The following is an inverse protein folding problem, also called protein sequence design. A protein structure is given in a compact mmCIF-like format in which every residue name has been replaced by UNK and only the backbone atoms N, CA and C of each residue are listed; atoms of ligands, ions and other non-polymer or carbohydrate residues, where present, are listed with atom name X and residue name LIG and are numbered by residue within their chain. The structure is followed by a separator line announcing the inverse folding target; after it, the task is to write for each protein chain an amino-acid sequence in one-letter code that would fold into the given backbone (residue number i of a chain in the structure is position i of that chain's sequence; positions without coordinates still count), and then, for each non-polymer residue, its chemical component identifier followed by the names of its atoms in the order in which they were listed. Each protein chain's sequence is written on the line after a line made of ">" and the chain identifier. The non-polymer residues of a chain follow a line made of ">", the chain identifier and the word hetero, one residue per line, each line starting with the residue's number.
data_IF_448979615445
#
_entry.id   IF_448979615445
#
_cell.length_a   1.000
_cell.length_b   1.000
_cell.length_c   1.000
_cell.angle_alpha   90.00
_cell.angle_beta   90.00
_cell.angle_gamma   90.00
#
_symmetry.space_group_name_H-M   'P 1'
#
loop_
_entity.id
_entity.type
_entity.pdbx_description
1 polymer ?
#
# COMPACT_ATOMS: atom_id res chain seq x y z
N UNK A 1 -6.94 -4.98 -11.06
CA UNK A 1 -7.97 -6.42 -10.09
C UNK A 1 -7.01 -6.98 -9.12
N UNK A 2 -6.71 -7.58 -8.16
CA UNK A 2 -6.52 -8.76 -7.35
C UNK A 2 -7.25 -9.79 -7.26
N UNK A 3 -7.23 -11.04 -7.50
CA UNK A 3 -7.49 -11.96 -7.18
C UNK A 3 -7.31 -12.47 -6.01
N UNK A 4 -8.62 -12.62 -5.06
CA UNK A 4 -8.00 -13.00 -3.15
C UNK A 4 -9.11 -14.04 -2.85
N UNK A 5 -8.16 -14.95 -1.95
CA UNK A 5 -8.43 -16.17 -1.31
C UNK A 5 -9.81 -16.36 -0.61
N UNK A 6 -9.90 -15.54 0.38
CA UNK A 6 -11.41 -15.32 0.95
C UNK A 6 -11.43 -13.84 0.10
N UNK A 7 -12.93 -13.36 0.16
CA UNK A 7 -13.64 -12.54 -0.20
C UNK A 7 -13.70 -11.33 0.76
N UNK A 8 -14.53 -11.73 1.65
CA UNK A 8 -14.88 -11.18 3.08
C UNK A 8 -14.10 -10.75 3.63
N UNK A 9 -12.88 -11.48 3.94
CA UNK A 9 -11.74 -11.32 5.29
C UNK A 9 -10.67 -9.61 3.85
N UNK A 10 -11.29 -10.42 2.62
CA UNK A 10 -10.09 -9.62 1.97
C UNK A 10 -10.56 -7.96 1.83
N UNK A 11 -12.43 -8.27 2.00
CA UNK A 11 -12.65 -6.46 1.79
C UNK A 11 -12.77 -5.83 2.78
N UNK A 12 -12.65 -6.28 4.22
CA UNK A 12 -12.39 -5.74 5.06
C UNK A 12 -10.97 -5.71 5.36
N UNK A 13 -9.76 -5.83 4.88
CA UNK A 13 -8.28 -5.28 4.90
C UNK A 13 -8.01 -4.06 3.69
N UNK A 14 -8.98 -4.82 2.83
CA UNK A 14 -8.55 -3.51 1.43
C UNK A 14 -9.32 -2.36 1.99
N UNK A 15 -10.67 -2.56 2.49
CA UNK A 15 -11.64 -1.20 3.03
C UNK A 15 -10.93 -0.37 3.43
N UNK A 16 -9.90 -0.93 4.84
CA UNK A 16 -9.53 -0.57 6.48
C UNK A 16 -8.33 0.36 5.34
N UNK A 17 -7.20 -0.21 4.56
CA UNK A 17 -6.57 0.38 4.28
C UNK A 17 -6.56 1.33 2.91
N UNK A 18 -7.49 0.87 2.33
CA UNK A 18 -8.06 1.80 1.10
C UNK A 18 -8.39 3.51 1.79
N UNK A 19 -9.13 3.03 2.34
CA UNK A 19 -10.02 4.40 3.61
C UNK A 19 -8.93 5.39 3.79
N UNK A 20 -7.92 4.07 4.21
CA UNK A 20 -6.81 5.33 5.02
C UNK A 20 -5.75 6.24 4.18
N UNK A 21 -5.50 5.41 2.92
CA UNK A 21 -5.15 6.06 1.59
C UNK A 21 -5.97 6.85 1.40
N UNK A 22 -7.42 7.02 1.25
CA UNK A 22 -7.95 8.09 0.39
C UNK A 22 -8.37 7.56 -0.26
N UNK A 23 -8.94 6.13 -0.57
CA UNK A 23 -10.04 5.96 -1.50
C UNK A 23 -11.21 5.45 -1.03
N UNK A 24 -12.05 5.46 -1.72
CA UNK A 24 -13.66 5.16 -1.32
C UNK A 24 -14.35 3.94 -1.68
N UNK A 25 -15.23 3.39 -0.52
CA UNK A 25 -15.77 1.79 -1.99
C UNK A 25 -16.91 2.74 -2.57
N UNK A 26 -16.70 2.24 -4.08
CA UNK A 26 -17.44 2.80 -5.00
C UNK A 26 -18.52 1.72 -5.71
N UNK A 27 -17.93 0.00 -5.93
CA UNK A 27 -18.52 -0.53 -6.34
C UNK A 27 -18.69 -1.49 -5.32
N UNK A 28 -19.80 -2.31 -5.39
CA UNK A 28 -20.07 -3.64 -4.83
C UNK A 28 -20.94 -4.94 -5.81
N UNK A 29 -20.49 -5.85 -5.95
CA UNK A 29 -20.96 -6.86 -6.89
C UNK A 29 -20.36 -8.27 -5.79
N UNK A 30 -21.64 -9.06 -5.76
CA UNK A 30 -21.34 -9.77 -5.29
C UNK A 30 -20.08 -10.12 -4.60
N UNK A 31 -18.91 -10.56 -5.20
CA UNK A 31 -17.84 -11.66 -5.26
C UNK A 31 -16.50 -9.89 -5.75
N UNK A 32 -17.00 -8.97 -6.04
CA UNK A 32 -15.79 -8.04 -6.13
C UNK A 32 -16.63 -7.18 -5.56
N UNK A 33 -15.51 -6.09 -5.44
CA UNK A 33 -15.44 -4.92 -4.53
C UNK A 33 -14.52 -3.90 -5.16
N UNK A 34 -14.60 -2.48 -5.53
CA UNK A 34 -13.84 -1.32 -6.17
C UNK A 34 -14.06 0.11 -5.20
N UNK A 35 -12.50 0.53 -4.84
CA UNK A 35 -12.38 1.68 -4.57
C UNK A 35 -11.72 2.69 -5.54
N UNK A 36 -12.30 3.89 -5.22
CA UNK A 36 -11.55 5.03 -6.07
C UNK A 36 -11.10 6.24 -5.26
N UNK A 37 -9.74 6.58 -5.65
CA UNK A 37 -9.61 8.24 -5.43
C UNK A 37 -10.08 9.37 -6.33
N UNK A 38 -10.46 9.07 -7.00
CA UNK A 38 -10.89 9.90 -8.06
C UNK A 38 -9.58 9.63 -9.27
N UNK A 39 -8.75 9.39 -9.16
CA UNK A 39 -8.17 9.15 -10.32
C UNK A 39 -7.81 7.52 -10.54
N UNK A 40 -7.77 7.03 -9.45
CA UNK A 40 -7.08 5.59 -9.80
C UNK A 40 -8.15 4.36 -8.59
N UNK A 41 -8.83 3.51 -9.63
CA UNK A 41 -9.61 2.48 -9.25
C UNK A 41 -9.15 1.27 -8.97
N UNK A 42 -9.24 0.91 -7.69
CA UNK A 42 -8.56 -0.58 -7.21
C UNK A 42 -9.81 -1.65 -6.97
N UNK A 43 -9.51 -2.79 -7.35
CA UNK A 43 -10.24 -3.78 -7.34
C UNK A 43 -10.24 -4.96 -6.98
N UNK A 44 -11.03 -6.12 -5.84
CA UNK A 44 -10.89 -6.97 -5.46
C UNK A 44 -11.81 -7.84 -6.35
N UNK A 45 -11.87 -9.22 -6.31
CA UNK A 45 -12.52 -10.06 -6.54
C UNK A 45 -12.07 -11.53 -6.27
N UNK A 46 -12.84 -12.30 -6.00
CA UNK A 46 -12.71 -13.80 -5.11
C UNK A 46 -12.04 -14.50 -6.55
N UNK A 47 -10.95 -15.49 -5.92
CA UNK A 47 -10.56 -16.31 -7.16
C UNK A 47 -11.50 -17.13 -7.36
N UNK A 48 -11.49 -17.88 -8.17
CA UNK A 48 -12.20 -18.89 -8.56
C UNK A 48 -11.51 -20.24 -7.71
N UNK A 49 -12.48 -21.25 -8.05
CA UNK A 49 -12.10 -22.80 -7.24
C UNK A 49 -10.60 -23.00 -7.53
N UNK A 50 -10.23 -23.03 -8.49
CA UNK A 50 -8.59 -23.61 -8.63
C UNK A 50 -7.64 -22.98 -8.19
N UNK A 51 -8.21 -21.38 -8.25
CA UNK A 51 -6.88 -20.14 -7.96
C UNK A 51 -6.91 -20.17 -6.35
N UNK A 52 -8.39 -20.77 -5.41
CA UNK A 52 -8.32 -20.72 -4.03
C UNK A 52 -7.16 -21.51 -3.62
N UNK A 53 -7.37 -22.83 -3.94
CA UNK A 53 -6.21 -23.70 -3.89
C UNK A 53 -4.55 -23.65 -3.15
N UNK A 54 -4.34 -22.42 -4.57
CA UNK A 54 -2.85 -21.80 -4.77
C UNK A 54 -2.42 -21.10 -3.45
N UNK A 55 -1.73 -21.05 -2.91
CA UNK A 55 -1.03 -19.74 -2.17
C UNK A 55 -0.01 -19.02 -2.58
N UNK A 56 -0.42 -17.70 -2.35
CA UNK A 56 0.41 -16.94 -2.74
C UNK A 56 1.97 -16.91 -2.38
N UNK A 57 3.17 -16.84 -3.58
CA UNK A 57 4.36 -16.43 -3.68
C UNK A 57 4.58 -15.55 -4.71
N UNK A 58 5.61 -14.80 -3.71
CA UNK A 58 6.21 -13.51 -4.90
C UNK A 58 7.05 -14.05 -5.63
N UNK A 59 7.62 -15.51 -5.79
CA UNK A 59 8.95 -16.06 -6.75
C UNK A 59 7.98 -16.14 -8.25
N UNK A 60 6.43 -16.66 -7.71
CA UNK A 60 5.70 -17.30 -9.04
C UNK A 60 5.37 -16.60 -10.12
N UNK A 61 5.35 -16.79 -11.29
CA UNK A 61 4.77 -15.79 -12.22
C UNK A 61 3.71 -14.98 -11.95
N UNK A 62 3.85 -14.27 -12.36
CA UNK A 62 2.06 -12.77 -11.61
C UNK A 62 2.77 -12.11 -11.59
N UNK A 63 2.43 -10.92 -10.37
CA UNK A 63 2.89 -10.01 -9.27
C UNK A 63 4.12 -10.56 -8.07
N UNK A 64 4.97 -9.06 -8.29
CA UNK A 64 5.94 -9.83 -7.17
C UNK A 64 4.83 -9.07 -6.23
N UNK A 65 4.91 -8.04 -6.27
CA UNK A 65 4.51 -7.30 -5.04
C UNK A 65 3.38 -5.63 -6.12
N UNK A 66 2.69 -5.25 -5.75
CA UNK A 66 1.99 -3.75 -5.80
C UNK A 66 2.30 -2.40 -5.18
N UNK A 67 2.67 -1.42 -5.64
CA UNK A 67 3.13 0.00 -4.70
C UNK A 67 2.12 0.77 -5.07
N UNK A 68 1.98 1.36 -3.64
CA UNK A 68 1.04 2.57 -3.74
C UNK A 68 1.93 3.59 -3.55
N UNK A 69 1.83 4.57 -4.64
CA UNK A 69 2.68 6.02 -4.29
C UNK A 69 1.81 7.21 -3.70
N UNK A 70 2.93 7.56 -2.57
CA UNK A 70 2.32 8.64 -1.13
C UNK A 70 2.72 9.71 -1.37
N UNK A 71 2.71 10.50 -1.00
CA UNK A 71 2.56 12.27 -1.33
C UNK A 71 4.18 12.74 -0.65
N UNK A 72 4.34 11.70 0.59
CA UNK A 72 5.45 12.42 1.38
C UNK A 72 6.06 11.00 2.21
N UNK A 73 7.30 11.58 3.10
CA UNK A 73 7.87 10.35 3.80
C UNK A 73 6.79 10.58 4.87
N UNK A 74 6.10 11.38 5.42
CA UNK A 74 5.54 11.23 6.87
C UNK A 74 3.99 10.49 6.66
N UNK A 75 3.80 10.89 5.15
CA UNK A 75 2.40 9.73 4.74
C UNK A 75 3.14 8.31 4.73
N UNK A 76 4.38 7.58 4.28
CA UNK A 76 4.93 6.72 4.56
C UNK A 76 5.09 6.24 6.08
N UNK A 77 5.44 6.96 6.81
CA UNK A 77 5.47 6.74 8.14
C UNK A 77 4.51 6.40 8.96
N UNK A 78 3.01 7.49 8.39
CA UNK A 78 1.89 7.20 9.12
C UNK A 78 1.04 5.99 8.52
N UNK A 79 1.00 5.52 7.49
CA UNK A 79 0.94 4.47 6.97
C UNK A 79 1.72 2.83 7.88
N UNK A 80 2.87 3.38 7.81
CA UNK A 80 3.61 2.24 9.30
C UNK A 80 2.79 1.81 10.49
N UNK A 81 2.45 3.37 10.55
CA UNK A 81 1.43 2.91 12.28
C UNK A 81 0.23 2.64 12.10
N UNK A 82 -0.14 3.19 11.16
CA UNK A 82 -1.44 2.60 11.13
C UNK A 82 -1.53 1.04 10.59
N UNK A 83 -0.73 1.12 9.80
CA UNK A 83 -0.86 -0.58 9.57
C UNK A 83 -0.53 -1.77 11.24
N UNK A 84 0.31 -1.44 11.98
CA UNK A 84 0.66 -2.01 13.21
C UNK A 84 -0.39 -1.76 14.07
N UNK A 85 -0.82 -1.03 13.86
CA UNK A 85 -2.21 -0.20 15.35
C UNK A 85 -3.69 -0.84 14.59
N UNK A 86 -3.54 -1.71 13.69
CA UNK A 86 -4.75 -2.42 13.14
C UNK A 86 -4.22 -3.92 12.60
N UNK A 87 -3.11 -4.62 13.56
CA UNK A 87 -2.59 -5.67 13.60
C UNK A 87 -2.53 -6.47 11.82
N UNK A 88 -2.20 -5.53 10.80
CA UNK A 88 -1.65 -5.72 9.66
C UNK A 88 -0.23 -6.20 9.81
N UNK A 89 -0.05 -7.26 9.33
CA UNK A 89 1.47 -7.78 9.01
C UNK A 89 2.36 -6.88 8.14
N UNK A 90 3.26 -6.12 8.76
CA UNK A 90 4.95 -5.27 7.98
C UNK A 90 5.72 -5.94 8.07
N UNK A 91 6.03 -6.09 6.44
CA UNK A 91 7.55 -7.10 6.18
C UNK A 91 8.51 -6.39 6.67
N UNK A 92 8.69 -5.04 5.85
CA UNK A 92 9.87 -4.02 5.99
C UNK A 92 9.49 -2.70 6.77
N UNK A 93 9.69 -2.27 7.89
CA UNK A 93 8.89 -1.28 8.39
C UNK A 93 9.28 0.38 7.33
N UNK A 94 9.07 1.45 7.87
CA UNK A 94 9.40 2.54 6.54
C UNK A 94 10.73 2.70 7.08
N UNK A 95 11.19 3.39 5.90
CA UNK A 95 12.94 3.58 5.77
C UNK A 95 12.98 3.88 4.22
N UNK A 96 14.69 3.81 3.93
CA UNK A 96 15.02 3.83 2.65
C UNK A 96 15.66 3.02 2.28
N UNK A 97 14.95 2.53 1.20
CA UNK A 97 15.47 1.83 0.68
C UNK A 97 16.15 1.72 -0.71
N UNK A 98 17.15 1.12 -1.29
CA UNK A 98 17.84 1.04 -2.51
C UNK A 98 18.10 2.47 -2.43
N UNK A 99 18.60 3.30 -1.72
CA UNK A 99 19.31 4.47 -1.52
C UNK A 99 18.60 5.49 -0.97
N UNK A 100 19.00 7.02 -0.88
CA UNK A 100 18.27 7.80 0.10
C UNK A 100 16.93 8.59 -0.79
N UNK A 101 16.30 8.12 -2.19
CA UNK A 101 15.64 8.80 -3.01
C UNK A 101 14.82 7.80 -2.94
N UNK A 102 14.50 7.07 -2.00
CA UNK A 102 13.65 5.84 -2.02
C UNK A 102 12.94 5.85 -0.79
N UNK A 103 11.70 5.72 -0.33
CA UNK A 103 11.58 5.60 0.93
C UNK A 103 9.86 5.20 0.97
N UNK A 104 9.67 3.73 1.50
CA UNK A 104 8.87 2.72 1.40
C UNK A 104 8.65 2.39 2.79
N UNK A 105 7.58 1.69 3.09
CA UNK A 105 7.21 0.39 3.47
C UNK A 105 6.43 -0.82 3.10
N UNK A 106 7.14 -1.60 3.14
CA UNK A 106 6.44 -3.43 2.56
C UNK A 106 5.52 -3.98 3.80
N UNK A 107 4.23 -4.34 3.53
CA UNK A 107 3.79 -5.10 4.32
C UNK A 107 2.66 -6.16 3.43
N UNK A 108 1.92 -7.10 4.01
CA UNK A 108 1.09 -8.13 3.35
C UNK A 108 -0.33 -8.22 3.51
N UNK A 109 -1.19 -8.66 2.46
CA UNK A 109 -2.43 -8.43 2.57
C UNK A 109 -2.56 -9.96 3.32
N UNK A 110 -3.93 -10.22 3.48
CA UNK A 110 -4.92 -11.17 4.38
C UNK A 110 -3.73 -12.53 3.02
N UNK A 111 -3.77 -12.64 2.07
CA UNK A 111 -3.55 -13.99 1.24
C UNK A 111 -1.85 -13.94 1.19
N UNK A 112 -1.28 -13.03 1.81
CA UNK A 112 0.16 -12.67 1.94
C UNK A 112 0.93 -12.53 0.69
N UNK A 113 0.21 -11.33 -0.25
CA UNK A 113 0.36 -10.64 -1.30
C UNK A 113 1.29 -10.00 -0.68
N UNK A 114 2.39 -9.34 -1.17
CA UNK A 114 2.85 -8.20 -0.97
C UNK A 114 2.90 -7.02 -1.44
N UNK A 115 2.62 -5.77 -0.20
CA UNK A 115 2.11 -4.74 -0.96
C UNK A 115 3.21 -4.15 -0.45
N UNK A 116 3.67 -2.61 -0.98
CA UNK A 116 4.27 -1.38 -0.93
C UNK A 116 3.88 -0.09 -1.01
N UNK A 117 4.14 0.55 -0.01
CA UNK A 117 3.71 2.15 -0.09
C UNK A 117 5.22 2.92 -0.16
N UNK A 118 5.35 4.18 -1.16
CA UNK A 118 6.68 4.46 -1.26
C UNK A 118 6.71 5.83 -1.45
N UNK A 119 6.98 6.50 -1.46
CA UNK A 119 7.64 7.81 -2.04
C UNK A 119 8.73 7.61 -2.92
N UNK A 120 9.36 8.26 -4.29
CA UNK A 120 10.42 8.49 -4.99
C UNK A 120 10.78 9.61 -4.82
N UNK A 121 11.54 10.61 -4.04
CA UNK A 121 11.64 11.89 -3.89
C UNK A 121 13.24 11.73 -2.79
N UNK A 122 13.84 13.08 -3.24
CA UNK A 122 15.54 13.00 -2.27
C UNK A 122 14.76 13.03 -1.03
N UNK A 123 15.78 13.12 -0.09
CA UNK A 123 15.28 13.77 1.47
C UNK A 123 15.33 15.16 0.82
N UNK A 124 14.23 15.67 1.74
CA UNK A 124 14.34 17.45 2.23
C UNK A 124 15.99 17.99 1.93
N UNK A 125 15.94 18.85 1.12
CA UNK A 125 17.41 19.12 1.23
C UNK A 125 17.45 20.12 3.01
N UNK A 126 18.82 19.59 3.36
CA UNK A 126 19.42 20.84 4.29
C UNK A 126 18.78 22.07 3.86
N UNK A 127 18.12 22.78 5.63
CA UNK A 127 18.01 24.39 4.68
C UNK A 127 19.19 24.96 5.03
N UNK A 128 19.54 25.53 3.66
CA UNK A 128 20.48 26.43 4.16
C UNK A 128 20.42 27.28 5.20
N UNK A 129 21.68 27.40 5.87
CA UNK A 129 21.50 28.41 7.03
C UNK A 129 20.46 29.54 6.36
N UNK A 130 19.50 30.51 6.58
CA UNK A 130 18.80 30.95 5.59
C UNK A 130 18.71 32.11 5.88
N UNK A 131 18.94 31.36 5.69
CA UNK A 131 19.09 31.97 5.59
C UNK A 131 18.71 33.06 6.08
N UNK A 132 19.41 33.05 6.32
CA UNK A 132 19.37 33.39 6.97
C UNK A 132 18.63 34.62 6.33
N UNK A 133 19.04 34.80 5.60
CA UNK A 133 18.71 35.30 5.15
C UNK A 133 17.78 35.68 5.02
N UNK A 134 17.36 35.94 5.03
CA UNK A 134 17.21 35.95 4.63
C UNK A 134 16.50 36.56 4.80
N UNK A 135 16.56 37.05 5.05
CA UNK A 135 17.03 37.23 5.56
C UNK A 135 16.65 37.67 5.49
N UNK A 136 16.97 37.78 5.60
CA UNK A 136 17.63 38.11 5.82
C UNK A 136 16.94 38.57 6.18
#
# INVERSE_FOLDING_TARGET
>A
MLSVGDFARSKVFYDKLLRFLGFKLKHEYGNMAGWSNGETLFWIAAADAHGRKRKYRKGDIGFHHYAFELASRGAVDQLGRFLEDNGMTVIDPPGEYYGRNYYAVYFADPDGMKLEAMIWAPPKPKRAAKSKHKRS
#
